data_IF_328902493225
#
_entry.id   IF_328902493225
#
_cell.length_a   1.000
_cell.length_b   1.000
_cell.length_c   1.000
_cell.angle_alpha   90.00
_cell.angle_beta   90.00
_cell.angle_gamma   90.00
#
_symmetry.space_group_name_H-M   'P 1'
#
loop_
_entity.id
_entity.type
_entity.pdbx_description
1 polymer ?
#
# COMPACT_ATOMS: atom_id res chain seq x y z
N UNK A 1 -6.81 -18.64 -2.69
CA UNK A 1 -7.49 -17.69 -2.73
C UNK A 1 -6.33 -16.30 -2.49
N UNK A 2 -7.13 -15.20 -3.27
CA UNK A 2 -6.12 -14.10 -3.63
C UNK A 2 -6.89 -12.98 -2.61
N UNK A 3 -5.65 -11.73 -2.41
CA UNK A 3 -6.02 -11.17 -1.47
C UNK A 3 -5.44 -9.89 -2.03
N UNK A 4 -5.93 -8.59 -2.42
CA UNK A 4 -5.60 -7.32 -2.48
C UNK A 4 -6.08 -6.34 -0.98
N UNK A 5 -4.87 -5.81 -0.33
CA UNK A 5 -4.46 -5.00 0.54
C UNK A 5 -4.28 -3.25 0.34
N UNK A 6 -4.71 -2.53 0.41
CA UNK A 6 -4.31 -1.08 0.55
C UNK A 6 -4.48 -0.57 1.96
N UNK A 7 -3.36 -0.22 2.62
CA UNK A 7 -2.63 0.16 3.21
C UNK A 7 -2.21 1.67 3.34
N UNK A 8 -2.34 2.56 4.27
CA UNK A 8 -1.54 4.25 4.71
C UNK A 8 -1.21 4.17 5.71
N UNK A 9 0.78 3.86 6.07
CA UNK A 9 1.30 4.24 7.24
C UNK A 9 2.16 4.89 6.73
N UNK A 10 3.22 5.60 7.37
CA UNK A 10 4.75 6.32 7.71
C UNK A 10 5.72 5.74 7.31
N UNK A 11 5.37 4.29 6.71
CA UNK A 11 6.58 2.61 6.30
C UNK A 11 5.70 2.52 4.89
N UNK A 12 6.98 1.88 4.00
CA UNK A 12 6.53 0.94 3.05
C UNK A 12 6.02 -0.29 3.44
N UNK A 13 4.79 -0.77 2.25
CA UNK A 13 4.10 -1.86 3.19
C UNK A 13 5.02 -3.23 3.08
N UNK A 14 6.09 -3.36 2.44
CA UNK A 14 6.97 -4.65 2.60
C UNK A 14 7.50 -4.63 3.67
N UNK A 15 7.78 -3.80 4.72
CA UNK A 15 8.14 -3.66 5.95
C UNK A 15 7.48 -4.56 6.91
N UNK A 16 5.76 -4.79 7.21
CA UNK A 16 5.34 -5.25 7.69
C UNK A 16 5.29 -5.79 9.34
N UNK A 17 5.52 -4.22 9.76
CA UNK A 17 6.29 -4.30 10.97
C UNK A 17 4.75 -4.91 11.85
N UNK A 18 5.15 -5.26 13.80
CA UNK A 18 4.25 -5.69 14.41
C UNK A 18 3.46 -4.60 14.57
N UNK A 19 1.72 -4.88 14.27
CA UNK A 19 0.40 -4.17 14.25
C UNK A 19 0.23 -3.32 12.88
N UNK A 20 0.99 -4.06 11.92
CA UNK A 20 0.88 -3.14 10.67
C UNK A 20 -0.66 -2.98 9.88
N UNK A 21 -1.55 -4.20 10.53
CA UNK A 21 -2.49 -4.80 10.17
C UNK A 21 -3.53 -3.45 10.55
N UNK A 22 -3.58 -2.58 11.35
CA UNK A 22 -4.24 -1.21 12.10
C UNK A 22 -3.86 -0.44 11.25
N UNK A 23 -3.43 -0.47 9.93
CA UNK A 23 -3.22 0.46 9.03
C UNK A 23 -4.13 -0.09 7.51
N UNK A 24 -4.63 -0.86 7.74
CA UNK A 24 -5.30 -1.71 6.42
C UNK A 24 -6.16 -0.48 6.56
N UNK A 25 -6.49 0.44 4.69
CA UNK A 25 -7.50 0.90 5.02
C UNK A 25 -8.70 0.19 4.49
N UNK A 26 -8.60 -0.52 3.06
CA UNK A 26 -9.07 -1.92 2.29
C UNK A 26 -8.50 -3.30 2.66
N UNK A 27 -9.54 -4.41 2.63
CA UNK A 27 -8.53 -5.67 1.84
C UNK A 27 -9.81 -6.01 1.02
N UNK A 28 -9.55 -6.67 -0.01
CA UNK A 28 -10.40 -7.77 -0.82
C UNK A 28 -10.06 -8.61 -1.03
N UNK A 29 -10.78 -9.81 -1.14
CA UNK A 29 -10.45 -11.63 -1.03
C UNK A 29 -11.43 -12.09 -2.45
N UNK A 30 -11.32 -12.88 -2.59
CA UNK A 30 -11.38 -13.40 -4.39
C UNK A 30 -10.92 -14.73 -4.71
N UNK A 31 -12.12 -15.56 -5.13
CA UNK A 31 -11.85 -16.64 -5.23
C UNK A 31 -10.70 -17.34 -6.30
N UNK A 32 -10.93 -16.14 -7.90
CA UNK A 32 -10.49 -16.73 -8.90
C UNK A 32 -9.09 -15.19 -9.26
N UNK A 33 -8.27 -15.61 -9.92
CA UNK A 33 -6.81 -14.88 -9.59
C UNK A 33 -7.14 -13.41 -11.03
N UNK A 34 -8.13 -13.90 -11.94
CA UNK A 34 -8.14 -13.11 -13.06
C UNK A 34 -9.04 -11.95 -12.14
N UNK A 35 -10.11 -12.14 -11.48
CA UNK A 35 -10.31 -11.05 -11.23
C UNK A 35 -9.56 -10.54 -9.78
N UNK A 36 -8.65 -10.69 -8.75
CA UNK A 36 -7.78 -10.20 -8.19
C UNK A 36 -7.11 -9.30 -8.58
N UNK A 37 -6.77 -9.75 -10.12
CA UNK A 37 -5.67 -8.37 -10.78
C UNK A 37 -6.34 -7.82 -11.46
N UNK A 38 -7.13 -7.94 -11.99
CA UNK A 38 -8.26 -6.78 -12.53
C UNK A 38 -8.38 -5.95 -11.57
N UNK A 39 -9.05 -6.38 -10.14
CA UNK A 39 -9.18 -5.43 -9.00
C UNK A 39 -7.64 -5.17 -8.72
N UNK A 40 -6.60 -5.08 -8.52
CA UNK A 40 -5.25 -4.92 -8.88
C UNK A 40 -4.78 -3.72 -9.50
N UNK A 41 -4.64 -4.19 -10.37
CA UNK A 41 -4.16 -3.08 -11.77
C UNK A 41 -5.25 -1.90 -11.70
N UNK A 42 -6.64 -2.16 -11.55
CA UNK A 42 -7.66 -0.69 -11.01
C UNK A 42 -6.78 0.33 -9.65
N UNK A 43 -6.78 -0.38 -8.63
CA UNK A 43 -5.83 0.17 -7.69
C UNK A 43 -4.50 0.52 -7.84
N UNK A 44 -3.87 -0.29 -8.56
CA UNK A 44 -2.64 0.91 -8.95
C UNK A 44 -2.50 2.10 -10.32
N UNK A 45 -3.63 2.02 -10.87
CA UNK A 45 -3.96 2.85 -11.66
C UNK A 45 -4.37 3.78 -11.01
N UNK A 46 -5.55 3.90 -10.06
CA UNK A 46 -5.79 5.38 -9.25
C UNK A 46 -4.88 5.76 -8.84
N UNK A 47 -4.30 5.30 -7.99
CA UNK A 47 -2.80 5.63 -7.33
C UNK A 47 -1.95 6.46 -7.78
N UNK A 48 -1.67 5.68 -8.78
CA UNK A 48 -0.72 6.34 -9.91
C UNK A 48 -0.86 7.67 -10.61
N UNK A 49 -1.93 7.65 -10.43
CA UNK A 49 -3.26 9.13 -10.84
C UNK A 49 -2.92 9.83 -9.82
N UNK A 50 -3.27 9.91 -8.90
CA UNK A 50 -2.91 10.50 -7.31
C UNK A 50 -1.39 11.08 -6.95
N UNK A 51 -0.56 9.87 -6.76
CA UNK A 51 0.69 10.24 -6.87
C UNK A 51 2.07 10.13 -8.00
N UNK A 52 2.53 10.86 -7.64
CA UNK A 52 3.69 10.99 -8.22
C UNK A 52 4.99 10.19 -8.43
N UNK A 53 5.33 9.31 -6.79
CA UNK A 53 6.40 8.67 -7.10
C UNK A 53 5.77 6.90 -6.60
N UNK A 54 6.37 6.06 -6.90
CA UNK A 54 6.23 5.11 -7.05
C UNK A 54 6.96 4.13 -6.54
N UNK A 55 7.20 2.97 -5.98
CA UNK A 55 8.19 1.94 -5.60
C UNK A 55 7.50 0.46 -5.19
N UNK A 56 7.82 -0.31 -6.60
CA UNK A 56 7.42 -1.30 -6.24
C UNK A 56 8.22 -2.98 -6.08
N UNK A 57 7.97 -3.89 -5.75
CA UNK A 57 9.14 -4.98 -4.85
C UNK A 57 8.17 -6.23 -5.09
N UNK A 58 9.14 -7.27 -5.82
CA UNK A 58 9.03 -8.84 -5.85
C UNK A 58 7.35 -8.96 -6.35
N UNK A 59 7.27 -8.30 -7.34
CA UNK A 59 5.21 -7.74 -8.07
C UNK A 59 4.59 -8.17 -6.75
N UNK A 60 4.87 -8.06 -5.86
CA UNK A 60 3.69 -8.26 -4.70
C UNK A 60 3.39 -6.95 -3.91
N UNK A 61 4.35 -6.02 -3.81
CA UNK A 61 4.61 -4.79 -2.84
C UNK A 61 4.37 -3.60 -3.81
N UNK A 62 3.91 -2.53 -3.86
CA UNK A 62 3.80 -1.26 -4.37
C UNK A 62 3.44 -0.30 -3.11
N UNK A 63 4.17 0.72 -2.96
CA UNK A 63 4.02 1.84 -2.21
C UNK A 63 4.23 3.00 -3.41
N UNK A 64 3.07 4.04 -3.05
CA UNK A 64 2.98 5.11 -3.98
C UNK A 64 2.91 6.46 -2.26
N UNK A 65 3.47 7.48 -2.87
CA UNK A 65 3.88 8.86 -2.00
C UNK A 65 4.14 10.08 -2.87
N UNK A 66 3.58 10.80 -2.03
CA UNK A 66 3.77 12.32 -2.56
C UNK A 66 4.78 13.47 -1.19
N UNK A 67 5.90 14.06 -1.89
CA UNK A 67 6.37 14.35 -0.80
C UNK A 67 5.65 16.00 -0.30
N UNK A 68 3.75 16.17 -0.71
CA UNK A 68 3.61 16.92 0.29
C UNK A 68 2.45 15.94 1.10
N UNK A 69 2.50 15.10 1.19
CA UNK A 69 2.16 14.09 2.35
C UNK A 69 2.99 13.28 3.12
N UNK A 70 3.26 14.19 4.45
CA UNK A 70 3.83 13.70 5.56
C UNK A 70 3.02 13.88 6.76
N UNK A 71 3.46 13.30 8.23
CA UNK A 71 3.52 13.39 9.13
C UNK A 71 3.95 13.65 9.96
N UNK A 72 3.70 14.39 11.53
CA UNK A 72 4.54 14.74 12.06
C UNK A 72 4.76 13.82 13.23
N UNK A 73 5.51 12.78 13.52
CA UNK A 73 6.04 12.15 14.59
C UNK A 73 6.97 12.85 16.10
N UNK A 74 6.32 12.85 16.42
CA UNK A 74 6.56 13.28 18.30
C UNK A 74 7.96 13.17 18.74
N UNK A 75 7.86 11.40 18.46
CA UNK A 75 8.88 10.78 19.07
C UNK A 75 10.46 10.77 18.19
N UNK A 76 10.21 11.03 16.72
CA UNK A 76 11.34 11.28 15.81
C UNK A 76 11.41 12.87 15.61
N UNK A 77 10.65 13.38 16.43
CA UNK A 77 10.98 15.13 16.13
C UNK A 77 11.21 15.33 14.61
N UNK A 78 10.51 14.69 13.85
CA UNK A 78 10.83 14.69 12.23
C UNK A 78 9.58 14.86 11.53
N UNK A 79 9.07 14.82 9.91
CA UNK A 79 8.63 14.92 8.96
C UNK A 79 8.58 13.73 8.45
N UNK A 80 7.47 12.61 8.83
CA UNK A 80 7.35 10.92 8.08
C UNK A 80 7.08 11.25 6.74
N UNK A 81 7.22 10.53 6.08
CA UNK A 81 6.98 10.19 4.62
C UNK A 81 5.48 9.36 4.63
N UNK A 82 4.21 9.75 4.10
CA UNK A 82 2.95 9.07 4.50
C UNK A 82 3.16 7.75 2.79
N UNK A 83 3.16 7.11 3.02
CA UNK A 83 2.83 6.32 1.65
C UNK A 83 1.61 5.60 1.52
N UNK A 84 0.77 4.75 0.36
CA UNK A 84 -0.43 4.64 0.18
C UNK A 84 0.53 3.00 -0.27
N UNK A 85 0.16 2.15 0.51
CA UNK A 85 0.57 0.88 -0.10
C UNK A 85 -0.56 -0.34 -0.60
N UNK A 86 0.27 -0.91 -1.53
CA UNK A 86 -0.38 -1.87 -2.15
C UNK A 86 -0.27 -3.18 -2.15
N UNK A 87 -0.87 -4.41 -1.43
CA UNK A 87 -0.67 -6.10 -1.20
C UNK A 87 -0.76 -6.60 -1.87
N UNK A 88 -0.34 -7.54 -2.84
CA UNK A 88 -0.98 -8.76 -3.70
C UNK A 88 -0.49 -10.14 -2.70
N UNK A 89 -1.39 -10.80 -2.22
CA UNK A 89 -1.00 -12.24 -1.42
C UNK A 89 -2.10 -13.18 -2.35
N UNK A 90 -1.21 -14.32 -2.00
CA UNK A 90 -1.87 -16.04 -2.47
C UNK A 90 -2.07 -16.10 -1.63
N UNK A 91 -3.27 -16.51 -0.86
CA UNK A 91 -3.65 -17.48 0.52
C UNK A 91 -3.67 -19.19 -0.14
#
# INVERSE_FOLDING_TARGET
>A
MYEVIYMKADYEPWWAFEGWEEFIMEKAEFDQEDQARSFLEKKLTELRRKFPKEEMRNNKYWAFWSVKEQCYCESCEDDLQIFHGIIFNIK
#
